data_IF_901324746495
#
_entry.id   IF_901324746495
#
_cell.length_a   1.000
_cell.length_b   1.000
_cell.length_c   1.000
_cell.angle_alpha   90.00
_cell.angle_beta   90.00
_cell.angle_gamma   90.00
#
_symmetry.space_group_name_H-M   'P 1'
#
loop_
_entity.id
_entity.type
_entity.pdbx_description
1 polymer ?
#
# COMPACT_ATOMS: atom_id res chain seq x y z
N UNK A 1 -1.56 7.12 16.88
CA UNK A 1 -1.05 6.94 15.32
C UNK A 1 -1.83 7.72 14.70
N UNK A 2 -1.35 8.20 13.97
CA UNK A 2 -2.10 8.86 12.94
C UNK A 2 -2.78 8.02 11.59
N UNK A 3 -3.57 8.21 11.21
CA UNK A 3 -4.35 7.24 9.83
C UNK A 3 -3.20 7.17 9.29
N UNK A 4 -2.49 8.86 8.68
CA UNK A 4 -0.99 8.55 7.76
C UNK A 4 -0.04 7.38 8.06
N UNK A 5 -0.04 6.96 9.15
CA UNK A 5 1.01 6.05 9.27
C UNK A 5 0.83 4.88 9.84
N UNK A 6 -0.94 4.40 9.71
CA UNK A 6 -1.58 3.07 9.07
C UNK A 6 -1.29 2.83 8.15
N UNK A 7 -1.86 3.76 7.26
CA UNK A 7 -1.70 3.41 5.45
C UNK A 7 -0.69 2.96 4.96
N UNK A 8 0.55 3.79 5.55
CA UNK A 8 1.87 3.37 5.12
C UNK A 8 2.12 1.95 5.39
N UNK A 9 1.93 2.10 6.81
CA UNK A 9 2.40 0.65 7.74
C UNK A 9 1.76 -0.73 6.41
N UNK A 10 0.13 -0.27 6.13
CA UNK A 10 0.02 -1.60 5.36
C UNK A 10 0.37 -1.77 4.33
N UNK A 11 0.54 -0.75 3.48
CA UNK A 11 1.07 -0.58 2.08
C UNK A 11 3.04 -1.18 2.08
N UNK A 12 3.83 -1.39 3.24
CA UNK A 12 4.47 -1.93 3.62
C UNK A 12 4.12 -3.54 3.43
N UNK A 13 3.05 -3.57 4.28
CA UNK A 13 2.73 -5.27 4.50
C UNK A 13 2.01 -5.58 3.39
N UNK A 14 1.64 -5.20 2.66
CA UNK A 14 0.90 -5.40 1.01
C UNK A 14 1.97 -5.51 0.19
N UNK A 15 3.20 -5.17 -0.08
CA UNK A 15 4.38 -5.19 -0.68
C UNK A 15 5.68 -6.44 -0.50
N UNK A 16 5.52 -6.20 1.07
CA UNK A 16 6.01 -7.78 1.36
C UNK A 16 5.59 -8.88 1.56
N UNK A 17 4.04 -8.89 1.29
CA UNK A 17 3.46 -10.19 0.95
C UNK A 17 3.65 -10.49 -0.09
N UNK A 18 3.34 -9.29 -1.58
CA UNK A 18 3.70 -9.84 -2.99
C UNK A 18 5.11 -10.39 -3.14
N UNK A 19 5.74 -9.89 -2.21
CA UNK A 19 7.23 -10.16 -2.57
C UNK A 19 7.56 -11.88 -2.10
N UNK A 20 6.93 -12.22 -0.69
CA UNK A 20 7.28 -13.25 -0.24
C UNK A 20 6.50 -14.42 -1.58
N UNK A 21 5.37 -14.30 -1.77
CA UNK A 21 4.31 -14.85 -2.56
C UNK A 21 4.77 -15.32 -3.97
N UNK A 22 5.54 -14.14 -4.57
CA UNK A 22 6.66 -14.58 -5.65
C UNK A 22 7.75 -15.33 -5.67
N UNK A 23 8.24 -14.79 -4.23
CA UNK A 23 9.55 -16.04 -4.10
C UNK A 23 9.00 -17.44 -4.19
N UNK A 24 8.00 -17.74 -3.96
CA UNK A 24 7.47 -19.18 -3.89
C UNK A 24 7.58 -20.22 -4.94
N UNK A 25 8.03 -21.52 -4.33
CA UNK A 25 8.21 -22.34 -5.78
C UNK A 25 6.94 -22.22 -6.49
N UNK A 26 6.51 -22.32 -7.98
CA UNK A 26 5.71 -22.44 -8.80
C UNK A 26 4.37 -23.68 -8.15
N UNK A 27 3.33 -23.02 -7.68
CA UNK A 27 2.67 -24.31 -7.10
C UNK A 27 1.75 -24.79 -8.55
N UNK A 28 1.35 -25.99 -8.67
CA UNK A 28 0.37 -26.22 -9.90
C UNK A 28 -1.22 -25.26 -9.90
N UNK A 29 -1.40 -24.54 -8.68
CA UNK A 29 -2.26 -23.35 -8.86
C UNK A 29 -1.98 -22.17 -9.54
N UNK A 30 -0.73 -21.68 -10.23
CA UNK A 30 -0.13 -20.80 -10.30
C UNK A 30 -1.28 -19.26 -10.99
N UNK A 31 -2.28 -20.19 -11.70
CA UNK A 31 -3.43 -18.99 -11.99
C UNK A 31 -3.96 -17.93 -10.71
N UNK A 32 -4.37 -19.50 -9.40
CA UNK A 32 -4.97 -18.69 -8.34
C UNK A 32 -3.74 -18.00 -7.85
N UNK A 33 -2.53 -18.09 -8.03
CA UNK A 33 -1.58 -17.69 -7.34
C UNK A 33 -1.53 -16.23 -8.27
N UNK A 34 -1.49 -15.87 -9.48
CA UNK A 34 -1.47 -14.62 -10.18
C UNK A 34 -2.83 -13.70 -10.10
N UNK A 35 -3.63 -14.52 -9.79
CA UNK A 35 -5.04 -13.79 -9.78
C UNK A 35 -5.02 -12.95 -8.09
N UNK A 36 -4.16 -13.85 -6.84
CA UNK A 36 -4.06 -13.14 -5.63
C UNK A 36 -3.29 -12.31 -5.50
N UNK A 37 -2.11 -12.30 -6.50
CA UNK A 37 -1.22 -11.33 -6.50
C UNK A 37 -1.63 -9.94 -7.35
N UNK A 38 -2.35 -10.19 -8.56
CA UNK A 38 -3.40 -9.04 -8.63
C UNK A 38 -4.15 -8.34 -7.95
N UNK A 39 -5.28 -9.24 -7.05
CA UNK A 39 -5.94 -8.53 -6.20
C UNK A 39 -5.01 -7.69 -5.04
N UNK A 40 -3.63 -8.17 -4.84
CA UNK A 40 -2.93 -7.44 -3.41
C UNK A 40 -2.55 -6.26 -4.23
N UNK A 41 -2.01 -6.83 -5.30
CA UNK A 41 -1.72 -5.20 -6.44
C UNK A 41 -2.64 -4.05 -5.59
N UNK A 42 -3.40 -4.50 -6.57
CA UNK A 42 -4.60 -3.07 -6.72
C UNK A 42 -5.25 -2.94 -5.26
N UNK A 43 -5.08 -3.68 -4.15
CA UNK A 43 -5.33 -3.27 -2.40
C UNK A 43 -4.26 -2.52 -2.32
N UNK A 44 -2.78 -2.21 -2.82
CA UNK A 44 -1.99 -1.89 -2.44
C UNK A 44 -1.93 -0.36 -2.82
N UNK A 45 -2.53 -0.58 -4.21
CA UNK A 45 -2.81 1.22 -5.22
C UNK A 45 -3.65 1.79 -4.26
N UNK A 46 -5.41 1.25 -3.78
CA UNK A 46 -6.08 1.73 -3.40
C UNK A 46 -5.48 2.22 -1.66
N UNK A 47 -4.75 1.77 -0.60
CA UNK A 47 -3.71 2.09 0.45
C UNK A 47 -3.04 3.38 -0.02
N UNK A 48 -2.50 3.53 -0.56
CA UNK A 48 -1.43 4.33 -1.27
C UNK A 48 -1.80 5.64 -1.69
N UNK A 49 -3.53 5.38 -2.57
CA UNK A 49 -3.93 6.46 -2.60
C UNK A 49 -4.52 7.49 -1.84
N UNK A 50 -5.44 6.54 -0.48
CA UNK A 50 -6.08 7.27 0.34
C UNK A 50 -4.99 7.71 1.40
N UNK A 51 -3.53 7.13 1.67
CA UNK A 51 -2.74 7.45 2.05
C UNK A 51 -2.29 9.24 1.69
N UNK A 52 -2.09 9.42 0.61
CA UNK A 52 -1.94 10.60 -0.44
C UNK A 52 -2.65 11.57 -0.24
N UNK A 53 -4.54 11.28 -0.16
CA UNK A 53 -5.61 11.94 0.04
C UNK A 53 -5.53 12.07 1.61
N UNK A 54 -5.42 11.49 2.25
CA UNK A 54 -5.00 11.60 3.83
C UNK A 54 -3.88 13.26 4.09
N UNK A 55 -2.65 12.55 3.70
CA UNK A 55 -1.22 13.86 3.55
C UNK A 55 -1.75 15.18 2.96
N UNK A 56 -2.86 15.36 2.12
CA UNK A 56 -3.13 16.46 1.01
C UNK A 56 -3.99 16.93 1.58
N UNK A 57 -4.91 16.39 3.03
CA UNK A 57 -5.87 17.00 3.70
C UNK A 57 -5.26 17.67 4.75
N UNK A 58 -3.85 17.85 5.34
CA UNK A 58 -3.25 18.41 6.33
C UNK A 58 -2.27 19.94 5.73
N UNK A 59 -3.09 20.70 6.74
CA UNK A 59 -3.36 22.31 6.38
C UNK A 59 -1.72 22.70 6.47
N UNK A 60 -1.23 23.40 5.12
CA UNK A 60 -0.35 23.62 5.08
C UNK A 60 0.03 25.51 5.97
N UNK A 61 0.00 24.83 7.13
CA UNK A 61 0.89 26.14 8.45
C UNK A 61 2.03 26.10 8.38
N UNK A 62 3.60 27.31 8.02
CA UNK A 62 2.55 28.22 7.88
C UNK A 62 3.42 29.49 7.23
N UNK A 63 3.00 30.46 6.56
CA UNK A 63 3.68 31.77 6.15
C UNK A 63 4.55 32.12 6.96
N UNK A 64 5.92 32.92 6.30
CA UNK A 64 6.84 33.61 7.33
C UNK A 64 6.50 34.88 8.13
N UNK A 65 5.91 35.23 8.99
CA UNK A 65 5.53 36.61 9.51
C UNK A 65 6.75 37.69 9.10
N UNK A 66 6.29 38.45 8.36
CA UNK A 66 7.03 39.55 7.87
C UNK A 66 7.80 40.37 9.44
#
# INVERSE_FOLDING_TARGET
MTSMEEFAFIAAQLEWLQGHLRSQEPVAEGGRMESALNALACAHAVIVELGNIGASAAPASAFPAA
#
